data_IF_378359627442
#
_entry.id   IF_378359627442
#
_cell.length_a   1.000
_cell.length_b   1.000
_cell.length_c   1.000
_cell.angle_alpha   90.00
_cell.angle_beta   90.00
_cell.angle_gamma   90.00
#
_symmetry.space_group_name_H-M   'P 1'
#
loop_
_entity.id
_entity.type
_entity.pdbx_description
1 polymer ?
#
# COMPACT_ATOMS: atom_id res chain seq x y z
N UNK A 1 25.22 26.72 -44.53
CA UNK A 1 25.66 25.81 -43.84
C UNK A 1 24.90 26.18 -42.31
N UNK A 2 24.44 25.27 -41.91
CA UNK A 2 24.31 25.10 -40.45
C UNK A 2 23.87 26.18 -39.70
N UNK A 3 22.33 25.94 -39.31
CA UNK A 3 22.45 27.08 -37.58
C UNK A 3 22.21 25.49 -36.38
N UNK A 4 22.78 25.89 -35.50
CA UNK A 4 22.73 25.41 -34.04
C UNK A 4 21.87 25.01 -33.30
N UNK A 5 21.18 24.52 -32.95
CA UNK A 5 20.84 23.91 -31.42
C UNK A 5 19.88 24.54 -30.97
N UNK A 6 18.33 24.42 -30.55
CA UNK A 6 17.85 24.80 -29.38
C UNK A 6 17.77 24.32 -27.95
N UNK A 7 18.17 24.69 -27.11
CA UNK A 7 18.53 24.26 -25.78
C UNK A 7 17.03 24.47 -24.67
N UNK A 8 16.82 23.74 -24.24
CA UNK A 8 15.33 23.51 -23.40
C UNK A 8 16.29 23.17 -21.90
N UNK A 9 15.62 23.69 -21.16
CA UNK A 9 15.67 24.10 -19.72
C UNK A 9 14.78 23.32 -18.97
N UNK A 10 14.95 22.07 -19.05
CA UNK A 10 13.62 20.86 -18.52
C UNK A 10 13.91 20.46 -16.93
N UNK A 11 13.52 20.97 -16.07
CA UNK A 11 13.81 20.46 -14.48
C UNK A 11 13.36 21.55 -13.46
N UNK A 12 13.25 22.44 -13.80
CA UNK A 12 12.91 23.39 -12.51
C UNK A 12 11.19 23.64 -13.15
N UNK A 13 10.79 23.95 -14.23
CA UNK A 13 9.59 24.42 -14.47
C UNK A 13 8.40 23.68 -13.77
N UNK A 14 9.16 21.95 -14.23
CA UNK A 14 7.75 20.76 -13.40
C UNK A 14 7.60 20.99 -11.87
N UNK A 15 8.21 21.08 -11.05
CA UNK A 15 8.46 21.48 -9.62
C UNK A 15 6.99 22.05 -9.67
N UNK A 16 7.54 23.75 -10.02
CA UNK A 16 6.69 24.76 -10.09
C UNK A 16 5.13 24.62 -10.54
N UNK A 17 4.79 23.37 -11.77
CA UNK A 17 3.95 23.11 -11.93
C UNK A 17 2.54 22.06 -11.43
N UNK A 18 3.41 21.21 -10.08
CA UNK A 18 2.97 20.30 -9.13
C UNK A 18 2.74 20.88 -8.19
N UNK A 19 3.21 22.16 -7.79
CA UNK A 19 2.91 22.75 -6.60
C UNK A 19 1.90 23.62 -6.85
N UNK A 20 1.74 24.63 -8.19
CA UNK A 20 0.37 25.54 -8.21
C UNK A 20 -0.81 24.47 -9.01
N UNK A 21 -1.23 23.07 -9.56
CA UNK A 21 -1.70 21.88 -9.14
C UNK A 21 -2.45 21.37 -7.51
N UNK A 22 -1.98 21.58 -6.85
CA UNK A 22 -2.01 21.55 -5.62
C UNK A 22 -2.73 22.66 -5.30
N UNK A 23 -2.04 23.82 -5.48
CA UNK A 23 -2.67 25.26 -4.79
C UNK A 23 -4.08 25.39 -5.92
N UNK A 24 -4.67 24.88 -6.72
CA UNK A 24 -5.73 24.88 -8.00
C UNK A 24 -6.65 24.35 -6.79
N UNK A 25 -6.46 23.12 -6.68
CA UNK A 25 -7.32 22.37 -5.90
C UNK A 25 -7.91 22.94 -4.72
N UNK A 26 -7.45 23.99 -3.76
CA UNK A 26 -7.80 24.28 -2.30
C UNK A 26 -7.94 25.53 -2.81
N UNK A 27 -9.30 26.07 -2.28
CA UNK A 27 -9.60 27.42 -2.34
C UNK A 27 -8.74 28.80 -1.45
N UNK A 28 -8.38 27.99 -0.61
CA UNK A 28 -7.60 28.70 0.46
C UNK A 28 -5.83 28.44 0.71
N UNK A 29 -5.43 28.21 -0.26
CA UNK A 29 -3.82 27.64 -0.87
C UNK A 29 -2.90 28.69 -1.37
N UNK A 30 -1.82 29.31 -0.64
CA UNK A 30 -1.18 30.21 -1.37
C UNK A 30 -0.19 30.08 -1.38
N UNK A 31 0.95 29.77 -2.36
CA UNK A 31 2.46 29.94 -2.25
C UNK A 31 3.15 31.27 -1.55
N UNK A 32 4.08 30.96 -0.56
CA UNK A 32 4.37 32.39 -0.10
C UNK A 32 5.51 32.40 -0.12
N UNK A 33 6.50 31.22 -0.31
CA UNK A 33 7.87 31.12 -0.77
C UNK A 33 8.17 29.83 -1.32
N UNK A 34 9.44 29.99 -2.68
CA UNK A 34 9.49 28.92 -2.65
C UNK A 34 11.63 29.07 -2.46
N UNK A 35 12.39 28.18 -1.85
CA UNK A 35 13.81 27.83 -1.70
C UNK A 35 14.10 26.68 -1.52
N UNK A 36 15.55 27.19 -2.85
CA UNK A 36 16.23 26.02 -3.37
C UNK A 36 17.10 25.32 -1.95
N UNK A 37 17.49 24.03 -2.11
CA UNK A 37 18.07 23.10 -1.15
C UNK A 37 19.24 22.66 -1.76
N UNK A 38 20.01 22.39 -1.36
CA UNK A 38 20.76 21.15 -1.35
C UNK A 38 20.57 19.81 -2.16
N UNK A 39 20.80 19.36 -3.24
CA UNK A 39 20.84 18.12 -3.96
C UNK A 39 19.37 17.71 -4.32
N UNK A 40 18.88 19.03 -5.40
CA UNK A 40 18.46 18.80 -6.06
C UNK A 40 17.06 19.10 -4.99
N UNK A 41 16.36 19.66 -4.02
CA UNK A 41 15.66 19.44 -3.18
C UNK A 41 15.39 20.97 -3.06
N UNK A 42 13.97 21.57 -2.97
CA UNK A 42 13.47 22.45 -2.58
C UNK A 42 12.26 22.64 -1.76
N UNK A 43 12.39 23.70 -0.99
CA UNK A 43 11.31 24.23 0.48
C UNK A 43 10.05 24.69 -0.56
N UNK A 44 8.85 24.20 -0.11
CA UNK A 44 7.84 25.33 -0.23
C UNK A 44 7.28 26.38 0.72
N UNK A 45 7.20 27.26 1.03
CA UNK A 45 5.86 27.84 1.92
C UNK A 45 4.87 27.88 1.37
N UNK A 46 3.74 28.21 2.17
CA UNK A 46 2.99 28.56 1.67
C UNK A 46 1.77 29.41 3.06
N UNK A 47 0.87 30.63 2.76
CA UNK A 47 -0.26 30.82 3.63
C UNK A 47 -1.40 30.08 3.09
N UNK A 48 -2.29 29.26 4.36
CA UNK A 48 -4.19 28.89 4.37
C UNK A 48 -4.30 29.20 5.56
N UNK A 49 -5.49 29.10 5.78
CA UNK A 49 -6.60 29.34 7.19
C UNK A 49 -6.32 28.05 7.51
N UNK A 50 -6.11 26.55 7.30
CA UNK A 50 -5.88 25.70 8.04
C UNK A 50 -4.71 25.54 8.60
N UNK A 51 -4.34 24.81 9.75
CA UNK A 51 -3.47 24.75 10.29
C UNK A 51 -2.22 23.37 9.83
N UNK A 52 -2.67 22.90 8.41
CA UNK A 52 -1.93 22.08 7.81
C UNK A 52 -0.45 22.57 6.93
N UNK A 53 0.49 21.68 7.41
CA UNK A 53 1.88 22.01 6.63
C UNK A 53 2.28 20.75 6.03
N UNK A 54 2.98 20.31 4.55
CA UNK A 54 3.42 19.49 3.87
C UNK A 54 4.56 19.91 3.52
N UNK A 55 5.29 19.01 2.96
CA UNK A 55 7.12 18.90 2.28
C UNK A 55 6.84 18.29 1.15
N UNK A 56 7.05 18.97 -0.05
CA UNK A 56 7.24 17.79 -1.30
C UNK A 56 8.74 17.85 -1.31
N UNK A 57 9.25 16.75 -1.04
CA UNK A 57 10.54 16.32 -1.84
C UNK A 57 10.24 15.42 -2.65
N UNK A 58 10.87 15.96 -3.82
CA UNK A 58 11.31 15.58 -5.13
C UNK A 58 12.72 14.75 -4.79
N UNK A 59 12.52 13.31 -5.03
CA UNK A 59 14.40 12.60 -4.73
C UNK A 59 14.44 12.20 -6.79
N UNK A 60 15.04 12.57 -7.97
CA UNK A 60 15.19 11.75 -9.37
C UNK A 60 16.33 11.26 -9.03
N UNK A 61 16.10 9.82 -9.26
CA UNK A 61 17.54 8.57 -9.24
C UNK A 61 18.80 9.24 -10.57
N UNK A 62 19.18 9.29 -9.70
CA UNK A 62 20.73 9.95 -10.36
C UNK A 62 21.25 8.92 -11.23
N UNK A 63 21.22 8.95 -12.33
CA UNK A 63 21.82 8.43 -13.61
C UNK A 63 22.89 9.88 -14.10
N UNK A 64 24.12 9.72 -13.07
CA UNK A 64 25.18 10.32 -13.42
C UNK A 64 25.65 10.58 -14.87
N UNK A 65 25.76 11.95 -15.53
CA UNK A 65 26.29 12.35 -16.85
C UNK A 65 26.37 13.63 -16.84
N UNK A 66 27.51 13.99 -16.54
CA UNK A 66 28.37 14.76 -16.90
C UNK A 66 27.51 16.31 -17.09
N UNK A 67 28.16 17.48 -16.61
CA UNK A 67 28.06 18.85 -17.24
C UNK A 67 27.80 20.04 -16.32
N UNK A 68 29.14 20.43 -15.94
CA UNK A 68 28.27 21.96 -15.38
C UNK A 68 28.90 23.11 -16.73
N UNK A 69 28.14 24.16 -16.23
CA UNK A 69 27.50 25.13 -17.39
C UNK A 69 27.14 26.70 -16.10
N UNK A 70 27.64 27.73 -15.63
CA UNK A 70 27.39 28.42 -14.69
C UNK A 70 25.91 29.09 -15.50
N UNK A 71 24.65 29.17 -14.90
CA UNK A 71 23.85 30.58 -15.42
C UNK A 71 24.16 31.63 -14.86
N UNK A 72 23.80 32.38 -15.32
CA UNK A 72 24.31 34.22 -14.96
C UNK A 72 22.65 34.45 -14.17
N UNK A 73 22.61 35.38 -12.67
CA UNK A 73 21.03 35.62 -12.42
C UNK A 73 21.39 36.96 -13.17
N UNK A 74 19.86 37.09 -13.51
CA UNK A 74 19.19 38.47 -14.16
C UNK A 74 18.26 39.03 -13.00
N UNK A 75 18.12 40.32 -12.76
CA UNK A 75 17.53 40.60 -11.70
C UNK A 75 16.38 41.06 -12.02
N UNK A 76 14.71 40.95 -11.46
CA UNK A 76 13.69 40.92 -11.15
C UNK A 76 13.28 42.46 -11.19
N UNK A 77 12.70 43.18 -11.53
CA UNK A 77 12.14 44.33 -11.29
C UNK A 77 10.03 43.74 -10.70
N UNK A 78 9.92 44.60 -10.03
CA UNK A 78 8.53 44.72 -9.43
C UNK A 78 7.70 45.37 -10.34
N UNK A 79 6.38 45.60 -10.43
CA UNK A 79 5.50 45.85 -10.77
C UNK A 79 4.27 45.14 -10.97
N UNK A 80 2.77 45.85 -10.55
CA UNK A 80 1.72 45.05 -10.16
C UNK A 80 0.64 44.81 -11.63
N UNK A 81 0.66 43.58 -11.84
CA UNK A 81 -0.85 43.42 -12.42
C UNK A 81 -0.56 41.58 -12.28
N UNK A 82 -1.84 41.40 -12.33
CA UNK A 82 -2.67 39.72 -12.54
C UNK A 82 -1.91 39.32 -13.34
N UNK A 83 -1.15 37.94 -13.40
CA UNK A 83 -0.74 37.17 -14.45
C UNK A 83 -1.76 35.58 -13.83
N UNK A 84 -2.86 35.50 -15.08
CA UNK A 84 -3.12 33.85 -14.47
C UNK A 84 -2.08 32.83 -15.42
N UNK A 85 -1.66 31.53 -14.69
CA UNK A 85 -0.96 30.55 -15.21
C UNK A 85 -1.62 29.59 -16.09
N UNK A 86 -1.29 29.86 -17.03
CA UNK A 86 -2.17 28.53 -18.01
C UNK A 86 -0.65 27.54 -18.24
N UNK A 87 -0.67 26.49 -17.30
CA UNK A 87 -0.10 25.63 -17.68
C UNK A 87 -1.03 24.55 -18.49
N UNK A 88 -0.52 24.02 -19.70
CA UNK A 88 -0.86 23.23 -20.97
C UNK A 88 0.59 22.20 -20.80
N UNK A 89 1.31 20.81 -19.85
CA UNK A 89 1.88 20.27 -20.83
C UNK A 89 1.59 18.61 -20.08
N UNK A 90 1.18 17.60 -20.77
CA UNK A 90 1.34 16.39 -21.02
C UNK A 90 2.81 15.62 -20.34
N UNK A 91 3.11 15.10 -19.38
CA UNK A 91 4.33 14.61 -19.23
C UNK A 91 4.59 13.44 -19.96
N UNK A 92 5.81 13.08 -20.56
CA UNK A 92 6.39 12.20 -21.20
C UNK A 92 6.29 10.71 -20.01
N UNK A 93 5.48 9.86 -21.11
CA UNK A 93 5.12 8.08 -20.40
C UNK A 93 6.21 7.70 -19.34
N UNK A 94 7.40 7.66 -19.46
CA UNK A 94 8.43 6.69 -18.72
C UNK A 94 9.54 7.35 -17.13
N UNK A 95 8.90 8.59 -16.83
CA UNK A 95 9.66 8.75 -14.99
C UNK A 95 8.63 8.45 -14.66
N UNK A 96 9.31 7.63 -13.08
CA UNK A 96 8.21 6.84 -12.00
C UNK A 96 8.74 8.76 -10.99
N UNK A 97 7.27 8.77 -10.60
CA UNK A 97 6.88 9.92 -10.27
C UNK A 97 7.16 9.74 -8.48
N UNK A 98 8.30 9.64 -7.97
CA UNK A 98 8.25 9.59 -6.63
C UNK A 98 7.13 10.88 -5.30
N UNK A 99 6.77 10.59 -4.36
CA UNK A 99 5.97 11.29 -3.70
C UNK A 99 6.79 10.73 -2.33
N UNK A 100 7.61 11.91 -1.62
CA UNK A 100 7.89 11.49 -0.28
C UNK A 100 6.62 12.27 0.62
N UNK A 101 5.85 11.86 1.46
CA UNK A 101 5.08 12.78 2.50
C UNK A 101 5.75 12.17 3.51
N UNK A 102 7.00 13.17 3.92
CA UNK A 102 7.53 13.24 5.44
C UNK A 102 6.58 13.98 6.08
N UNK A 103 5.91 14.04 6.58
CA UNK A 103 5.54 15.23 7.89
C UNK A 103 6.25 14.98 9.23
N UNK A 104 7.30 15.67 9.35
CA UNK A 104 8.21 16.02 10.01
C UNK A 104 8.45 17.28 10.59
N UNK A 105 7.08 17.49 11.95
CA UNK A 105 7.61 18.90 12.30
C UNK A 105 8.77 19.20 12.83
N UNK A 106 9.17 20.93 12.95
CA UNK A 106 10.15 21.17 13.37
C UNK A 106 10.99 20.73 14.77
N UNK A 107 10.11 20.05 15.33
CA UNK A 107 10.34 19.33 16.61
C UNK A 107 10.78 18.24 17.31
N UNK A 108 10.33 17.16 15.89
CA UNK A 108 11.05 16.15 15.97
C UNK A 108 9.78 15.19 16.87
N UNK A 109 8.59 15.18 16.82
CA UNK A 109 7.41 14.72 17.31
C UNK A 109 7.13 13.84 16.02
N UNK A 110 6.50 12.41 16.48
CA UNK A 110 5.84 11.54 15.37
C UNK A 110 4.43 11.97 15.11
N UNK A 111 4.40 11.90 13.97
CA UNK A 111 2.38 12.09 12.91
C UNK A 111 2.12 11.03 13.34
N UNK A 112 0.51 10.78 13.86
CA UNK A 112 -0.28 9.84 14.18
C UNK A 112 -0.74 9.50 12.66
N UNK A 113 -1.08 10.32 11.66
CA UNK A 113 -1.53 10.39 10.85
C UNK A 113 -0.67 10.54 9.15
N UNK A 114 -1.04 9.49 8.12
CA UNK A 114 -0.15 10.00 7.11
C UNK A 114 -1.27 9.27 5.88
N UNK A 115 -1.39 10.04 5.33
CA UNK A 115 -2.41 9.76 4.01
C UNK A 115 -1.80 9.93 2.63
N UNK A 116 -1.60 8.70 1.56
CA UNK A 116 -0.71 9.11 0.32
C UNK A 116 -1.37 8.38 -0.97
N UNK A 117 -1.83 9.55 -1.83
CA UNK A 117 -2.40 9.05 -3.12
C UNK A 117 -1.28 8.62 -4.17
N UNK A 118 -1.22 7.19 -5.17
CA UNK A 118 -0.37 7.48 -6.13
C UNK A 118 -0.93 7.83 -7.13
N UNK A 119 -0.21 7.85 -8.33
CA UNK A 119 -0.31 8.28 -9.82
C UNK A 119 -0.83 6.91 -10.39
N UNK A 120 -1.31 7.03 -11.47
CA UNK A 120 -0.97 5.70 -12.58
C UNK A 120 0.58 5.12 -13.85
N UNK A 121 1.62 5.61 -12.70
CA UNK A 121 2.79 5.38 -12.89
C UNK A 121 3.48 4.49 -11.69
N UNK A 122 4.57 3.80 -11.67
CA UNK A 122 4.98 3.17 -10.59
C UNK A 122 5.12 4.02 -9.72
N UNK A 123 4.77 3.55 -8.72
CA UNK A 123 4.75 4.47 -7.10
C UNK A 123 5.58 3.84 -5.89
N UNK A 124 6.25 4.05 -4.94
CA UNK A 124 7.03 3.87 -3.54
C UNK A 124 6.51 4.69 -2.78
N UNK A 125 5.47 3.99 -1.97
CA UNK A 125 4.80 4.29 -0.67
C UNK A 125 5.42 4.05 0.79
N UNK A 126 5.81 4.84 1.58
CA UNK A 126 6.65 4.07 2.66
C UNK A 126 6.06 4.90 3.67
N UNK A 127 5.65 4.60 4.44
CA UNK A 127 4.71 4.82 6.26
C UNK A 127 5.56 4.46 7.10
N UNK A 128 5.96 5.09 8.05
CA UNK A 128 6.19 4.98 9.34
C UNK A 128 5.21 5.56 10.56
N UNK A 129 4.59 4.97 11.27
CA UNK A 129 4.09 5.53 12.67
C UNK A 129 5.23 5.04 13.78
N UNK A 130 4.96 5.49 14.82
CA UNK A 130 6.21 5.58 15.96
C UNK A 130 4.75 5.01 17.07
N UNK A 131 5.52 5.72 18.24
CA UNK A 131 4.65 5.12 19.54
C UNK A 131 3.31 6.00 19.27
N UNK A 132 2.08 5.68 20.26
CA UNK A 132 0.78 5.92 19.82
C UNK A 132 0.19 5.20 18.54
N UNK A 133 -1.20 5.31 18.93
CA UNK A 133 -2.29 4.73 17.96
C UNK A 133 -2.72 5.99 16.52
N UNK A 134 -1.75 5.00 15.63
CA UNK A 134 -1.67 5.64 13.97
C UNK A 134 -2.18 5.54 13.17
N UNK A 135 -2.71 6.19 12.16
CA UNK A 135 -3.68 5.92 11.01
C UNK A 135 -2.78 6.25 9.83
N UNK A 136 -2.49 5.27 8.73
CA UNK A 136 -1.34 5.09 7.77
C UNK A 136 -2.67 5.10 6.46
N UNK A 137 -2.30 5.47 5.61
CA UNK A 137 -3.39 5.00 4.81
C UNK A 137 -2.60 5.26 2.92
N UNK A 138 -2.89 4.44 2.74
CA UNK A 138 -2.15 4.06 0.90
C UNK A 138 -3.05 3.81 0.33
N UNK A 139 -3.36 4.82 -1.18
CA UNK A 139 -3.99 4.10 -2.78
C UNK A 139 -3.03 4.64 -3.84
N UNK A 140 -3.10 3.50 -4.43
CA UNK A 140 -2.47 3.40 -5.38
C UNK A 140 -3.02 3.27 -6.98
N UNK A 141 -3.44 3.61 -7.43
CA UNK A 141 -4.06 3.28 -9.29
C UNK A 141 -3.35 2.95 -10.42
N UNK A 142 -1.71 2.95 -10.80
CA UNK A 142 -1.81 2.02 -11.96
C UNK A 142 -0.23 2.31 -11.33
N UNK A 143 0.01 1.26 -12.20
CA UNK A 143 1.92 0.98 -12.43
C UNK A 143 2.02 -0.21 -11.61
N UNK A 144 3.54 -0.25 -11.16
CA UNK A 144 3.56 -1.40 -10.70
C UNK A 144 4.35 -1.16 -8.88
N UNK A 145 3.36 -1.00 -8.38
CA UNK A 145 3.51 0.04 -7.05
C UNK A 145 4.63 -0.86 -6.03
N UNK A 146 5.24 -0.09 -4.93
CA UNK A 146 5.18 -0.67 -3.60
C UNK A 146 4.61 0.16 -2.72
N UNK A 147 3.99 -0.54 -2.09
CA UNK A 147 3.62 -0.03 -0.47
C UNK A 147 4.17 -0.48 0.81
N UNK A 148 4.43 0.21 1.49
CA UNK A 148 4.88 -0.10 2.62
C UNK A 148 4.56 0.83 4.03
N UNK A 149 3.89 -0.32 4.75
CA UNK A 149 3.13 0.44 5.98
C UNK A 149 3.89 -0.10 7.38
N UNK A 150 4.64 0.49 8.42
CA UNK A 150 4.85 0.05 9.83
C UNK A 150 4.21 0.93 10.66
N UNK A 151 3.11 0.13 11.42
CA UNK A 151 2.61 0.92 12.40
C UNK A 151 3.17 1.21 13.95
N UNK A 152 4.40 0.41 14.33
CA UNK A 152 5.23 1.10 15.69
C UNK A 152 4.66 0.14 16.77
N UNK A 153 4.27 1.09 17.91
CA UNK A 153 4.16 0.79 19.46
C UNK A 153 2.48 1.61 19.63
N UNK A 154 1.60 0.90 19.77
CA UNK A 154 0.06 1.54 19.45
C UNK A 154 -0.74 1.03 19.05
N UNK A 155 -1.65 1.26 19.15
CA UNK A 155 -3.57 0.39 18.21
C UNK A 155 -3.12 1.40 16.87
N UNK A 156 -2.54 0.70 15.88
CA UNK A 156 -2.82 1.45 14.80
C UNK A 156 -3.45 0.98 13.56
N UNK A 157 -3.87 1.83 12.88
CA UNK A 157 -4.66 1.41 11.55
C UNK A 157 -3.92 1.51 10.37
N UNK A 158 -4.24 0.38 9.55
CA UNK A 158 -3.58 0.42 8.35
C UNK A 158 -4.40 -0.06 7.00
N UNK A 159 -4.13 0.43 6.06
CA UNK A 159 -5.19 0.91 5.12
C UNK A 159 -4.24 0.57 4.00
N UNK A 160 -4.29 -0.21 2.79
CA UNK A 160 -3.50 -0.14 1.75
C UNK A 160 -4.80 -0.59 0.07
N UNK A 161 -4.73 0.52 -0.49
CA UNK A 161 -5.35 0.04 -1.92
C UNK A 161 -4.39 -0.23 -3.10
N UNK A 162 -4.68 -0.80 -3.25
CA UNK A 162 -3.63 -1.31 -4.63
C UNK A 162 -4.55 -1.03 -6.22
N UNK A 163 -3.86 -0.59 -6.56
CA UNK A 163 -4.36 -0.05 -8.21
C UNK A 163 -4.33 -1.51 -8.83
N UNK A 164 -4.30 -1.24 -10.12
CA UNK A 164 -3.77 -1.93 -11.54
C UNK A 164 -2.27 -2.23 -11.69
N UNK A 165 -2.10 -3.06 -11.80
CA UNK A 165 -0.97 -3.47 -12.02
C UNK A 165 -0.05 -4.48 -10.86
N UNK A 166 1.49 -5.12 -11.11
CA UNK A 166 2.18 -6.10 -10.45
C UNK A 166 2.71 -5.23 -9.42
N UNK A 167 1.87 -5.17 -7.82
CA UNK A 167 1.78 -4.66 -6.82
C UNK A 167 3.15 -5.35 -5.72
N UNK A 168 3.28 -4.72 -4.67
CA UNK A 168 4.14 -5.24 -3.42
C UNK A 168 3.32 -4.25 -2.63
N UNK A 169 3.21 -5.09 -1.74
CA UNK A 169 2.59 -4.06 -0.39
C UNK A 169 2.60 -5.28 0.93
N UNK A 170 3.75 -4.15 1.61
CA UNK A 170 3.66 -4.82 3.13
C UNK A 170 3.26 -3.84 4.20
N UNK A 171 2.27 -4.57 5.29
CA UNK A 171 1.85 -4.00 6.16
C UNK A 171 2.82 -5.08 7.76
N UNK A 172 3.25 -3.64 8.42
CA UNK A 172 3.73 -4.50 10.05
C UNK A 172 3.17 -3.86 10.72
N UNK A 173 2.06 -4.15 11.51
CA UNK A 173 1.67 -3.68 12.93
C UNK A 173 2.79 -3.46 14.19
N UNK A 174 3.29 -4.21 14.25
CA UNK A 174 4.45 -3.59 15.35
C UNK A 174 3.92 -4.52 16.76
N UNK A 175 3.77 -3.86 17.54
CA UNK A 175 3.58 -4.20 19.31
C UNK A 175 1.88 -3.38 19.41
N UNK A 176 0.73 -3.58 19.67
CA UNK A 176 -0.77 -3.23 19.83
C UNK A 176 -1.57 -3.86 18.86
N UNK A 177 -3.09 -4.00 19.68
CA UNK A 177 -3.80 -4.58 18.77
C UNK A 177 -4.50 -3.68 17.46
N UNK A 178 -3.98 -4.02 16.39
CA UNK A 178 -3.61 -3.79 15.81
C UNK A 178 -4.94 -3.90 14.30
N UNK A 179 -5.16 -3.39 13.62
CA UNK A 179 -6.01 -3.71 12.32
C UNK A 179 -5.20 -2.92 10.89
N UNK A 180 -4.85 -3.99 10.04
CA UNK A 180 -4.65 -4.27 9.03
C UNK A 180 -5.61 -4.47 8.06
N UNK A 181 -6.10 -3.36 7.27
CA UNK A 181 -6.92 -3.82 5.86
C UNK A 181 -6.03 -3.17 4.61
N UNK A 182 -5.74 -4.80 3.51
CA UNK A 182 -6.30 -4.38 2.06
C UNK A 182 -7.04 -5.00 1.45
N UNK A 183 -6.70 -3.50 0.35
CA UNK A 183 -8.05 -4.31 -0.94
C UNK A 183 -6.87 -4.47 -1.99
N UNK A 184 -6.61 -5.43 -2.92
CA UNK A 184 -6.39 -5.50 -3.95
C UNK A 184 -7.07 -4.93 -5.10
N UNK A 185 -6.61 -4.25 -6.25
CA UNK A 185 -6.60 -3.97 -7.45
C UNK A 185 -6.71 -5.21 -8.52
N UNK A 186 -6.44 -5.18 -9.60
CA UNK A 186 -6.13 -5.70 -10.70
C UNK A 186 -4.33 -6.18 -11.08
N UNK A 187 -4.01 -7.67 -11.62
CA UNK A 187 -2.94 -7.82 -11.55
C UNK A 187 -2.32 -8.53 -10.59
N UNK A 188 -0.84 -8.84 -10.82
CA UNK A 188 -0.32 -9.88 -10.02
C UNK A 188 0.21 -9.12 -8.37
N UNK A 189 -0.37 -10.06 -7.75
CA UNK A 189 -0.46 -8.88 -5.96
C UNK A 189 0.92 -9.80 -5.25
N UNK A 190 2.12 -9.62 -4.48
CA UNK A 190 2.64 -9.27 -3.72
C UNK A 190 2.69 -8.77 -2.23
N UNK A 191 1.57 -9.54 -1.51
CA UNK A 191 1.29 -8.72 -0.31
C UNK A 191 1.38 -9.66 0.72
N UNK A 192 2.30 -9.19 1.97
CA UNK A 192 2.69 -9.30 3.19
C UNK A 192 1.80 -8.36 4.42
N UNK A 193 1.06 -9.03 5.21
CA UNK A 193 0.89 -8.87 6.33
C UNK A 193 1.01 -9.10 7.42
N UNK A 194 1.59 -8.29 8.91
CA UNK A 194 2.12 -9.10 10.11
C UNK A 194 1.96 -8.00 11.14
N UNK A 195 0.80 -9.05 12.02
CA UNK A 195 0.42 -8.01 12.98
C UNK A 195 1.69 -7.53 13.95
N UNK A 196 2.00 -8.62 14.96
CA UNK A 196 3.20 -8.34 15.82
C UNK A 196 2.73 -9.17 17.11
N UNK A 197 3.10 -7.98 18.26
CA UNK A 197 2.16 -8.74 19.62
C UNK A 197 1.48 -7.57 19.73
N UNK A 198 -0.18 -8.13 19.82
CA UNK A 198 -1.22 -7.87 20.23
C UNK A 198 -2.38 -8.47 19.82
N UNK A 199 -3.69 -8.82 19.97
CA UNK A 199 -4.79 -8.96 19.59
C UNK A 199 -5.02 -8.25 18.18
N UNK A 200 -4.59 -8.86 17.07
CA UNK A 200 -5.03 -8.12 15.80
C UNK A 200 -5.94 -8.49 14.86
N UNK A 201 -6.52 -7.75 14.05
CA UNK A 201 -7.34 -7.83 12.65
C UNK A 201 -6.58 -7.63 11.45
N UNK A 202 -6.71 -8.62 10.78
CA UNK A 202 -6.14 -8.56 8.98
C UNK A 202 -7.07 -9.28 8.67
N UNK A 203 -7.12 -8.07 6.80
CA UNK A 203 -8.20 -8.31 6.26
C UNK A 203 -7.25 -8.76 5.19
N UNK A 204 -7.35 -9.19 3.89
CA UNK A 204 -6.75 -9.34 2.65
C UNK A 204 -8.12 -9.61 1.48
N UNK A 205 -8.79 -8.56 1.02
CA UNK A 205 -9.24 -9.34 0.03
C UNK A 205 -8.66 -9.11 -1.49
N UNK A 206 -8.52 -10.41 -2.25
CA UNK A 206 -7.82 -10.07 -3.78
C UNK A 206 -8.93 -9.28 -4.73
N UNK A 207 -7.69 -9.14 -5.60
CA UNK A 207 -8.21 -8.18 -7.03
C UNK A 207 -8.85 -9.14 -7.98
N UNK A 208 -8.56 -8.97 -9.30
CA UNK A 208 -8.54 -9.74 -10.73
C UNK A 208 -7.61 -10.61 -10.70
N UNK A 209 -6.16 -10.53 -10.33
CA UNK A 209 -5.16 -11.07 -10.91
C UNK A 209 -4.92 -12.26 -9.34
N UNK A 210 -3.80 -13.07 -10.35
CA UNK A 210 -3.07 -14.21 -9.19
C UNK A 210 -2.10 -13.81 -8.64
N UNK A 211 -1.79 -14.03 -7.27
CA UNK A 211 -0.65 -13.48 -6.17
C UNK A 211 -0.09 -14.52 -5.14
N UNK A 212 0.88 -13.77 -4.89
CA UNK A 212 1.16 -14.13 -3.22
C UNK A 212 0.43 -13.17 -1.86
N UNK A 213 -0.30 -14.14 -1.08
CA UNK A 213 -0.53 -13.77 -0.04
C UNK A 213 -0.01 -13.78 1.34
N UNK A 214 0.67 -13.15 1.90
CA UNK A 214 0.78 -13.85 3.35
C UNK A 214 0.59 -13.52 4.59
N UNK A 215 -0.17 -13.60 5.21
CA UNK A 215 0.02 -12.95 6.67
C UNK A 215 0.12 -14.03 8.00
N UNK A 216 0.68 -13.19 8.97
CA UNK A 216 1.15 -14.23 10.22
C UNK A 216 1.06 -12.87 11.14
N UNK A 217 -0.04 -14.02 12.21
CA UNK A 217 -0.51 -12.66 13.08
C UNK A 217 0.27 -12.50 14.10
N UNK A 218 0.88 -13.35 15.02
CA UNK A 218 2.53 -13.20 15.79
C UNK A 218 1.78 -13.99 17.08
N UNK A 219 1.44 -12.92 18.08
CA UNK A 219 0.94 -13.42 19.75
C UNK A 219 -0.03 -12.18 20.28
N UNK A 220 -0.97 -13.72 20.33
CA UNK A 220 -2.21 -12.26 20.94
C UNK A 220 -3.24 -13.41 20.48
N UNK A 221 -4.45 -12.52 20.19
CA UNK A 221 -5.78 -13.55 19.77
C UNK A 221 -5.95 -13.09 18.78
N UNK A 222 -5.85 -13.31 17.58
CA UNK A 222 -5.65 -12.76 16.20
C UNK A 222 -7.21 -13.18 15.68
N UNK A 223 -7.44 -12.19 14.67
CA UNK A 223 -8.40 -12.20 13.76
C UNK A 223 -7.90 -12.10 12.42
N UNK A 224 -8.11 -13.10 11.67
CA UNK A 224 -7.31 -13.20 10.20
C UNK A 224 -8.55 -13.72 9.12
N UNK A 225 -8.56 -12.70 8.25
CA UNK A 225 -9.54 -13.57 6.90
C UNK A 225 -8.39 -12.94 5.47
N UNK A 226 -8.49 -14.10 4.42
CA UNK A 226 -7.80 -14.31 3.14
C UNK A 226 -8.76 -13.82 1.99
N UNK A 227 -8.87 -13.59 1.45
CA UNK A 227 -9.78 -13.74 -0.09
C UNK A 227 -8.77 -13.84 -1.21
N UNK A 228 -8.95 -14.78 -1.88
CA UNK A 228 -7.68 -14.78 -3.01
C UNK A 228 -8.41 -14.12 -3.87
N UNK A 229 -7.97 -13.95 -5.40
CA UNK A 229 -8.72 -13.15 -6.50
C UNK A 229 -9.28 -13.77 -7.31
N UNK A 230 -9.25 -13.68 -8.96
CA UNK A 230 -9.97 -14.63 -9.62
C UNK A 230 -9.17 -15.55 -10.37
N UNK A 231 -7.80 -15.39 -10.02
CA UNK A 231 -6.66 -16.60 -10.90
C UNK A 231 -6.18 -17.14 -9.89
N UNK A 232 -5.19 -17.99 -10.16
CA UNK A 232 -4.53 -18.98 -9.26
C UNK A 232 -3.67 -18.14 -8.04
N UNK A 233 -4.08 -18.04 -7.02
CA UNK A 233 -3.34 -17.47 -6.11
C UNK A 233 -2.42 -18.65 -5.04
N UNK A 234 -1.38 -18.09 -4.43
CA UNK A 234 -0.44 -18.88 -2.91
C UNK A 234 -1.01 -18.38 -2.20
N UNK A 235 -1.67 -18.63 -0.99
CA UNK A 235 -1.83 -18.12 -0.15
C UNK A 235 -1.62 -18.76 1.51
N UNK A 236 -0.73 -18.08 2.45
CA UNK A 236 -0.16 -18.65 3.57
C UNK A 236 -1.44 -17.55 4.15
N UNK A 237 -2.12 -18.45 5.56
CA UNK A 237 -2.35 -17.27 6.94
C UNK A 237 -1.63 -18.48 7.58
N UNK A 238 -1.06 -17.85 8.69
CA UNK A 238 -0.20 -18.22 10.11
C UNK A 238 -0.74 -17.48 11.25
N UNK A 239 -1.64 -17.97 12.02
CA UNK A 239 -2.48 -17.35 13.67
C UNK A 239 -1.13 -17.05 14.67
N UNK A 240 -0.36 -18.35 15.00
CA UNK A 240 1.23 -17.76 15.75
C UNK A 240 0.65 -18.50 17.45
N UNK A 241 0.51 -17.64 18.09
CA UNK A 241 0.94 -17.98 19.54
C UNK A 241 -0.69 -17.15 20.52
N UNK A 242 -1.46 -17.66 21.13
CA UNK A 242 -2.74 -18.39 21.68
C UNK A 242 -3.83 -18.68 20.44
N UNK A 243 -4.84 -18.15 20.93
CA UNK A 243 -6.24 -18.27 20.42
C UNK A 243 -7.16 -17.68 18.98
N UNK A 244 -6.21 -18.04 17.99
CA UNK A 244 -6.39 -17.38 16.46
C UNK A 244 -7.91 -18.02 15.95
N UNK A 245 -8.72 -16.83 15.61
CA UNK A 245 -9.64 -16.99 14.11
C UNK A 245 -9.38 -16.70 12.74
N UNK A 246 -9.10 -17.92 12.14
CA UNK A 246 -8.94 -17.62 10.57
C UNK A 246 -10.37 -17.74 9.91
N UNK A 247 -10.63 -17.43 8.79
CA UNK A 247 -11.71 -17.30 8.32
C UNK A 247 -10.26 -16.90 6.42
N UNK A 248 -11.13 -18.02 5.39
CA UNK A 248 -10.61 -18.27 4.00
C UNK A 248 -12.28 -18.26 3.18
N UNK A 249 -12.10 -17.68 2.68
CA UNK A 249 -12.92 -17.36 1.22
C UNK A 249 -12.31 -17.68 0.00
N UNK A 250 -12.68 -18.90 -0.29
CA UNK A 250 -12.68 -19.54 -1.60
C UNK A 250 -13.09 -19.16 -2.55
N UNK A 251 -12.06 -18.41 -3.70
CA UNK A 251 -12.36 -17.65 -4.80
C UNK A 251 -12.10 -18.69 -6.14
N UNK A 252 -12.18 -18.10 -7.40
CA UNK A 252 -12.34 -18.46 -8.64
C UNK A 252 -10.99 -18.83 -8.73
N UNK A 253 -10.48 -19.62 -9.17
CA UNK A 253 -8.93 -20.00 -9.64
C UNK A 253 -8.79 -21.49 -9.02
N UNK A 254 -7.36 -21.99 -9.04
CA UNK A 254 -6.66 -23.30 -8.48
C UNK A 254 -5.54 -22.91 -7.50
N UNK A 255 -5.77 -22.33 -6.44
CA UNK A 255 -5.04 -21.68 -5.03
C UNK A 255 -4.63 -22.71 -4.50
N UNK A 256 -3.19 -22.40 -4.32
CA UNK A 256 -2.50 -23.10 -3.38
C UNK A 256 -2.40 -22.53 -1.84
N UNK A 257 -3.33 -22.99 -1.34
CA UNK A 257 -3.60 -22.30 0.25
C UNK A 257 -2.93 -23.50 1.21
N UNK A 258 -2.54 -22.61 2.25
CA UNK A 258 -2.07 -23.34 3.55
C UNK A 258 -2.35 -22.21 4.63
N UNK A 259 -2.93 -23.08 5.58
CA UNK A 259 -3.61 -22.32 6.69
C UNK A 259 -3.32 -23.12 8.01
N UNK A 260 -2.72 -22.45 8.83
CA UNK A 260 -1.91 -23.03 10.23
C UNK A 260 -2.20 -22.10 11.39
N UNK A 261 -3.18 -22.47 12.51
CA UNK A 261 -3.61 -21.64 13.31
C UNK A 261 -2.37 -21.34 14.56
N UNK A 262 -1.43 -22.28 14.71
CA UNK A 262 -0.45 -22.54 15.37
C UNK A 262 -0.46 -22.65 16.53
N UNK A 263 0.35 -22.67 17.73
CA UNK A 263 0.19 -23.05 18.90
C UNK A 263 -1.22 -22.60 20.01
N UNK A 264 -1.80 -23.24 20.14
CA UNK A 264 -3.46 -22.94 20.53
C UNK A 264 -4.28 -23.98 20.62
N UNK A 265 -5.50 -22.67 20.76
CA UNK A 265 -7.07 -23.39 20.16
C UNK A 265 -7.56 -22.62 19.39
N UNK A 266 -7.25 -23.07 18.00
CA UNK A 266 -7.62 -22.28 16.95
C UNK A 266 -8.48 -22.38 16.48
N UNK A 267 -9.23 -21.55 15.85
CA UNK A 267 -10.95 -22.12 14.83
C UNK A 267 -10.50 -21.35 13.43
N UNK A 268 -10.91 -22.26 12.70
CA UNK A 268 -10.78 -21.90 11.15
C UNK A 268 -12.54 -22.12 10.12
N UNK A 269 -12.78 -20.98 9.67
CA UNK A 269 -13.90 -20.91 8.54
C UNK A 269 -13.73 -21.15 7.24
N UNK A 270 -13.77 -22.14 6.72
CA UNK A 270 -13.56 -22.00 5.41
C UNK A 270 -15.07 -21.96 4.47
N UNK A 271 -14.95 -20.53 3.85
CA UNK A 271 -16.20 -20.15 3.41
C UNK A 271 -16.44 -20.28 1.36
N UNK A 272 -17.04 -21.77 1.34
CA UNK A 272 -17.12 -21.48 -0.24
C UNK A 272 -17.69 -20.70 -0.74
N UNK A 273 -17.00 -20.07 -1.61
CA UNK A 273 -18.29 -19.04 -2.61
C UNK A 273 -18.63 -19.73 -4.12
N UNK A 274 -19.62 -19.87 -4.40
CA UNK A 274 -19.86 -20.39 -6.15
C UNK A 274 -19.82 -22.30 -6.43
N UNK A 275 -19.10 -21.63 -7.09
CA UNK A 275 -19.18 -23.21 -8.15
C UNK A 275 -17.56 -23.79 -7.57
N UNK A 276 -16.90 -23.65 -6.73
CA UNK A 276 -15.19 -23.51 -6.90
C UNK A 276 -15.61 -24.98 -6.30
N UNK A 277 -14.38 -25.54 -6.78
CA UNK A 277 -14.02 -26.83 -6.19
C UNK A 277 -12.96 -26.67 -5.73
N UNK A 278 -12.63 -27.63 -4.73
CA UNK A 278 -11.44 -27.49 -3.88
C UNK A 278 -11.53 -28.84 -2.73
N UNK A 279 -10.31 -29.23 -2.47
CA UNK A 279 -9.49 -30.11 -1.94
C UNK A 279 -8.81 -29.55 -0.25
N UNK A 280 -9.53 -30.06 0.97
CA UNK A 280 -8.77 -29.79 1.92
C UNK A 280 -7.95 -30.90 2.94
N UNK A 281 -7.01 -31.03 3.09
CA UNK A 281 -5.36 -31.61 3.32
C UNK A 281 -5.11 -31.32 5.15
N UNK A 282 -4.89 -32.25 5.88
CA UNK A 282 -4.34 -31.97 6.81
C UNK A 282 -2.76 -32.08 6.78
N UNK A 283 -1.91 -31.85 7.43
CA UNK A 283 -0.36 -32.13 7.09
C UNK A 283 -0.30 -32.87 7.06
N UNK A 284 -0.22 -34.14 7.00
CA UNK A 284 0.08 -35.49 6.52
C UNK A 284 -0.21 -35.98 4.89
N UNK A 285 -1.14 -35.00 4.33
CA UNK A 285 -1.47 -35.13 3.06
C UNK A 285 -3.50 -35.76 3.12
N UNK A 286 -3.79 -36.37 4.12
CA UNK A 286 -4.51 -37.39 4.44
C UNK A 286 -5.62 -35.75 3.75
N UNK A 287 -6.98 -36.60 3.10
CA UNK A 287 -8.48 -35.33 2.72
C UNK A 287 -9.27 -35.30 3.64
N UNK A 288 -9.59 -34.24 4.09
CA UNK A 288 -10.24 -34.11 5.41
C UNK A 288 -11.76 -33.72 4.45
N UNK A 289 -11.81 -33.05 3.43
CA UNK A 289 -12.90 -32.79 2.83
C UNK A 289 -12.71 -32.48 1.63
N UNK A 290 -13.54 -32.83 0.71
CA UNK A 290 -13.64 -32.55 -0.69
C UNK A 290 -14.89 -31.92 -1.49
N UNK A 291 -15.05 -30.52 -2.58
CA UNK A 291 -15.82 -30.81 -3.15
C UNK A 291 -15.52 -30.92 -4.60
N UNK A 292 -16.62 -31.57 -5.50
CA UNK A 292 -15.87 -31.58 -6.77
C UNK A 292 -14.43 -32.32 -7.15
N UNK A 293 -14.03 -32.27 -8.06
CA UNK A 293 -12.92 -32.36 -8.70
C UNK A 293 -11.75 -31.68 -9.58
N UNK A 294 -10.16 -31.49 -9.44
CA UNK A 294 -9.40 -30.32 -9.10
C UNK A 294 -9.98 -28.51 -8.14
N UNK A 295 -9.31 -27.57 -8.91
CA UNK A 295 -9.77 -26.58 -8.49
C UNK A 295 -8.56 -26.93 -6.89
N UNK A 296 -8.60 -25.17 -6.10
CA UNK A 296 -7.75 -25.21 -4.89
C UNK A 296 -7.60 -26.15 -4.17
N UNK A 297 -6.17 -26.39 -3.76
CA UNK A 297 -5.33 -27.18 -2.77
C UNK A 297 -5.24 -26.17 -1.58
N UNK A 298 -6.07 -26.84 -0.23
CA UNK A 298 -6.05 -25.96 0.88
C UNK A 298 -5.47 -27.23 1.73
N UNK A 299 -4.57 -27.22 2.37
CA UNK A 299 -3.49 -27.52 3.39
C UNK A 299 -3.49 -27.05 4.99
N UNK A 300 -4.53 -27.86 5.75
CA UNK A 300 -4.30 -27.27 7.04
C UNK A 300 -3.72 -27.64 8.02
N UNK A 301 -3.05 -27.34 8.78
CA UNK A 301 -2.46 -27.59 10.51
C UNK A 301 -2.93 -27.07 11.84
N UNK A 302 -2.59 -27.53 12.94
CA UNK A 302 -2.66 -27.28 13.97
C UNK A 302 -3.91 -26.01 14.40
N UNK A 303 -5.20 -26.27 14.08
CA UNK A 303 -6.38 -25.99 14.22
C UNK A 303 -7.39 -27.26 14.92
N UNK A 304 -7.82 -26.71 15.96
CA UNK A 304 -8.69 -27.31 17.07
C UNK A 304 -9.98 -27.35 16.69
N UNK A 305 -10.58 -26.44 16.10
CA UNK A 305 -12.07 -26.23 15.56
C UNK A 305 -12.24 -25.68 13.94
N UNK A 306 -12.09 -26.73 13.46
CA UNK A 306 -12.69 -26.24 11.81
C UNK A 306 -13.95 -26.47 11.40
N UNK A 307 -14.60 -25.78 10.40
CA UNK A 307 -15.52 -25.80 9.46
C UNK A 307 -15.68 -25.22 8.26
N UNK A 308 -16.23 -25.73 7.51
CA UNK A 308 -16.73 -25.37 5.84
C UNK A 308 -18.25 -24.95 5.74
N UNK A 309 -17.99 -24.09 5.03
CA UNK A 309 -19.61 -23.38 5.00
C UNK A 309 -19.59 -23.39 3.85
N UNK A 310 -21.08 -23.59 3.49
CA UNK A 310 -21.81 -23.55 2.12
C UNK A 310 -22.41 -22.15 1.72
N UNK A 311 -22.83 -22.09 0.66
CA UNK A 311 -23.14 -20.94 -0.24
C UNK A 311 -24.63 -20.01 0.61
N UNK A 312 -25.62 -20.92 1.12
CA UNK A 312 -26.48 -21.09 1.84
C UNK A 312 -26.28 -20.36 3.70
N UNK A 313 -24.86 -20.71 3.67
CA UNK A 313 -24.44 -20.71 5.21
C UNK A 313 -24.74 -21.95 6.32
N UNK A 314 -25.07 -23.06 5.65
CA UNK A 314 -25.00 -24.70 6.29
C UNK A 314 -23.35 -25.05 6.47
N UNK A 315 -23.34 -25.10 7.42
CA UNK A 315 -22.22 -25.96 7.66
C UNK A 315 -22.28 -27.68 6.92
N UNK A 316 -21.05 -28.07 5.82
CA UNK A 316 -20.47 -28.63 5.23
C UNK A 316 -19.58 -29.74 6.02
N UNK A 317 -19.09 -29.19 6.49
CA UNK A 317 -17.66 -30.25 7.41
C UNK A 317 -17.58 -29.77 8.13
N UNK A 318 -17.47 -30.06 9.47
CA UNK A 318 -16.47 -29.67 10.42
C UNK A 318 -15.61 -30.68 11.31
N UNK A 319 -14.43 -30.75 12.11
CA UNK A 319 -13.74 -31.17 12.91
C UNK A 319 -13.48 -30.47 14.00
#
# INVERSE_FOLDING_TARGET
MRPLAALLCGGWLGLVAAATALAQSETNFAITGIRRLPDNQAELRWTGDTARWYVVERATNLLVGAGFWPCQAVPLFVGPFPFTLTVTDTPPVLASTFYRLRRTDPLGTCHHEFIAFGTPNDDVIVQYGCDGNDLLYAETSGGNDRIEQYGGDGIDTMTAVSGTGDDFVHQDGGRGDDILYLESGDGKKNIVQIGGEGDDTMEITGGHGGGVIEQSAGAGNDTMTARGGKEDDTIRMQGGESTDTLTYDITAGSDLVTLDGGPGDDALTINKCGHANFTIRDQGGNVLFQMGSGGSQITVSNVEHGQVIGDGGEVLYEW
#
